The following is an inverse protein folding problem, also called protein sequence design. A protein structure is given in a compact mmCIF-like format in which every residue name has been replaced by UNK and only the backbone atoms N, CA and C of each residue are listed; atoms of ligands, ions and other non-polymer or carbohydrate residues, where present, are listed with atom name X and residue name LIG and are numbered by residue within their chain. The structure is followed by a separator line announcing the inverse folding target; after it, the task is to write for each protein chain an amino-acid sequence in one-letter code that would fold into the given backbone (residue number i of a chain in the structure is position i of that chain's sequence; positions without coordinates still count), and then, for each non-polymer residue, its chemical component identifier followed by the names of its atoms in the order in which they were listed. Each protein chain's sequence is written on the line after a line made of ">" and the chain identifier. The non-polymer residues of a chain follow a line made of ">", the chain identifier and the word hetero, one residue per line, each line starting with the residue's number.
data_IF_444166537770
#
_entry.id   IF_444166537770
#
_cell.length_a   1.000
_cell.length_b   1.000
_cell.length_c   1.000
_cell.angle_alpha   90.00
_cell.angle_beta   90.00
_cell.angle_gamma   90.00
#
_symmetry.space_group_name_H-M   'P 1'
#
loop_
_entity.id
_entity.type
_entity.pdbx_description
1 polymer ?
#
# COMPACT_ATOMS: atom_id res chain seq x y z
N UNK A 1 13.11 -10.73 -8.60
CA UNK A 1 12.95 -10.67 -9.94
C UNK A 1 13.84 -8.95 -10.45
N UNK A 2 14.58 -9.19 -11.48
CA UNK A 2 15.34 -7.94 -11.55
C UNK A 2 14.41 -7.52 -12.76
N UNK A 3 14.70 -6.02 -12.80
CA UNK A 3 13.68 -4.81 -13.91
C UNK A 3 14.96 -4.06 -14.37
N UNK A 4 14.49 -3.43 -15.18
CA UNK A 4 15.58 -2.28 -15.78
C UNK A 4 14.98 -1.53 -16.13
N UNK A 5 15.19 -0.02 -15.42
CA UNK A 5 14.41 1.02 -15.88
C UNK A 5 15.28 2.09 -16.32
N UNK A 6 14.93 3.65 -17.38
CA UNK A 6 15.83 4.34 -17.63
C UNK A 6 15.03 5.43 -16.81
N UNK A 7 16.08 5.91 -16.21
CA UNK A 7 16.05 7.07 -15.52
C UNK A 7 17.15 8.25 -16.00
N UNK A 8 16.84 9.37 -16.41
CA UNK A 8 16.62 10.83 -16.14
C UNK A 8 17.96 11.14 -15.60
N UNK A 9 18.95 11.69 -16.32
CA UNK A 9 20.58 11.57 -15.65
C UNK A 9 19.79 13.00 -14.34
N UNK A 10 19.29 13.61 -14.14
CA UNK A 10 18.90 14.48 -13.05
C UNK A 10 18.34 13.68 -12.09
N UNK A 11 17.51 12.59 -12.10
CA UNK A 11 16.91 11.96 -11.06
C UNK A 11 18.00 10.80 -10.56
N UNK A 12 18.94 10.39 -11.58
CA UNK A 12 19.97 9.58 -11.11
C UNK A 12 20.58 10.33 -10.04
N UNK A 13 21.41 11.52 -10.39
CA UNK A 13 21.31 12.34 -9.25
C UNK A 13 21.54 12.57 -8.29
N UNK A 14 20.45 12.89 -7.63
CA UNK A 14 19.37 13.09 -6.90
C UNK A 14 19.37 11.79 -6.05
N UNK A 15 18.82 10.62 -6.81
CA UNK A 15 18.49 9.09 -6.06
C UNK A 15 20.24 9.03 -5.35
N UNK A 16 21.54 9.60 -6.23
CA UNK A 16 22.79 9.15 -6.05
C UNK A 16 22.71 9.90 -4.53
N UNK A 17 22.80 11.21 -4.36
CA UNK A 17 23.12 12.12 -3.48
C UNK A 17 22.15 11.54 -2.14
N UNK A 18 20.85 11.47 -2.22
CA UNK A 18 20.43 10.88 -0.97
C UNK A 18 20.35 9.59 -0.76
N UNK A 19 20.38 8.36 -1.39
CA UNK A 19 20.80 7.30 -1.08
C UNK A 19 21.83 6.52 -1.13
N UNK A 20 22.48 7.51 -1.91
CA UNK A 20 24.29 7.05 -2.27
C UNK A 20 24.11 5.74 -3.17
N UNK A 21 25.58 5.69 -3.85
CA UNK A 21 25.75 4.88 -5.16
C UNK A 21 25.19 3.14 -5.25
N UNK A 22 25.41 2.59 -4.01
CA UNK A 22 25.00 1.40 -3.44
C UNK A 22 23.60 0.77 -3.45
N UNK A 23 22.65 1.79 -2.65
CA UNK A 23 21.41 1.85 -2.37
C UNK A 23 19.97 2.18 -3.38
N UNK A 24 20.72 2.53 -4.52
CA UNK A 24 19.55 2.92 -5.58
C UNK A 24 18.63 2.22 -5.96
N UNK A 25 18.65 0.92 -5.54
CA UNK A 25 17.40 0.01 -6.10
C UNK A 25 16.78 0.12 -4.75
N UNK A 26 17.14 -0.06 -3.57
CA UNK A 26 16.16 0.40 -2.31
C UNK A 26 15.56 1.51 -2.40
N UNK A 27 16.37 2.58 -2.91
CA UNK A 27 15.39 4.05 -2.27
C UNK A 27 14.43 4.18 -3.73
N UNK A 28 14.53 3.18 -5.12
CA UNK A 28 13.29 3.39 -6.14
C UNK A 28 12.41 2.72 -5.46
N UNK A 29 12.72 1.44 -5.50
CA UNK A 29 11.75 0.12 -4.95
C UNK A 29 10.69 0.97 -3.33
N UNK A 30 11.30 1.30 -2.92
CA UNK A 30 10.49 2.55 -1.61
C UNK A 30 9.82 3.30 -1.80
N UNK A 31 10.18 4.26 -2.96
CA UNK A 31 9.43 5.41 -3.72
C UNK A 31 8.23 4.35 -4.08
N UNK A 32 8.72 3.41 -5.52
CA UNK A 32 7.55 3.12 -6.07
C UNK A 32 6.47 2.21 -5.08
N UNK A 33 6.86 1.76 -4.49
CA UNK A 33 6.00 1.38 -3.08
C UNK A 33 5.10 2.26 -2.24
N UNK A 34 5.90 3.43 -1.49
CA UNK A 34 5.07 4.29 -1.12
C UNK A 34 4.28 4.91 -2.01
N UNK A 35 4.52 5.66 -3.41
CA UNK A 35 3.69 6.05 -4.44
C UNK A 35 2.29 5.10 -4.80
N UNK A 36 2.44 3.96 -5.15
CA UNK A 36 1.68 2.94 -5.93
C UNK A 36 0.79 1.93 -5.02
N UNK A 37 1.20 1.83 -3.72
CA UNK A 37 0.50 1.11 -2.87
C UNK A 37 0.46 1.46 -1.65
N UNK A 38 1.07 2.94 -0.90
CA UNK A 38 0.02 3.78 0.47
C UNK A 38 -1.17 3.84 -0.52
N UNK A 39 -1.52 4.88 -1.29
CA UNK A 39 -2.01 5.58 -2.46
C UNK A 39 -3.60 4.53 -2.35
N UNK A 40 -3.13 3.08 -3.00
CA UNK A 40 -4.01 2.17 -2.90
C UNK A 40 -4.75 1.58 -1.56
N UNK A 41 -4.15 1.33 -0.59
CA UNK A 41 -5.10 1.30 0.70
C UNK A 41 -6.33 2.19 0.33
N UNK A 42 -6.91 1.85 -0.46
CA UNK A 42 -8.37 1.88 -1.13
C UNK A 42 -8.76 0.17 -0.22
N UNK A 43 -9.28 0.25 1.31
CA UNK A 43 -9.80 -0.63 1.63
C UNK A 43 -10.77 -1.64 0.71
N UNK A 44 -10.21 -2.80 1.13
CA UNK A 44 -10.87 -4.21 -0.20
C UNK A 44 -12.29 -3.91 0.13
N UNK A 45 -12.48 -3.50 1.63
CA UNK A 45 -14.36 -2.89 1.52
C UNK A 45 -14.43 -1.58 1.61
N UNK A 46 -14.72 -1.26 0.14
CA UNK A 46 -15.03 0.30 -0.14
C UNK A 46 -15.72 1.40 0.61
N UNK A 47 -14.54 1.89 1.56
CA UNK A 47 -15.49 3.25 2.45
C UNK A 47 -16.84 3.10 2.59
N UNK A 48 -17.81 2.15 3.05
CA UNK A 48 -19.13 2.47 3.43
C UNK A 48 -19.23 2.47 5.17
N UNK A 49 -19.75 4.02 5.83
CA UNK A 49 -19.43 3.89 7.07
C UNK A 49 -20.57 2.84 7.96
N UNK A 50 -21.41 2.18 6.93
CA UNK A 50 -21.99 1.20 7.86
C UNK A 50 -21.16 0.15 8.11
N UNK A 51 -20.15 -0.26 7.55
CA UNK A 51 -19.23 -1.74 7.45
C UNK A 51 -18.66 -1.17 8.97
N UNK A 52 -17.98 -0.06 9.17
CA UNK A 52 -17.34 0.66 10.63
C UNK A 52 -18.07 0.73 11.38
N UNK A 53 -19.60 0.84 11.43
CA UNK A 53 -20.82 0.92 12.39
C UNK A 53 -21.40 -0.22 13.23
N UNK A 54 -21.01 -1.28 12.07
CA UNK A 54 -21.64 -2.31 12.46
C UNK A 54 -20.30 -3.37 13.17
N UNK A 55 -20.03 -2.86 14.31
CA UNK A 55 -19.34 -3.44 15.65
C UNK A 55 -20.17 -5.20 15.12
N UNK A 56 -18.97 -6.27 15.53
CA UNK A 56 -18.97 -7.57 15.27
C UNK A 56 -20.25 -7.70 16.27
N UNK A 57 -20.86 -7.15 16.86
CA UNK A 57 -21.68 -7.00 17.97
C UNK A 57 -22.99 -7.16 17.21
N UNK A 58 -23.44 -7.87 16.61
CA UNK A 58 -24.82 -8.42 15.93
C UNK A 58 -25.27 -9.20 14.87
N UNK A 59 -23.71 -9.43 14.20
CA UNK A 59 -24.14 -10.22 12.68
C UNK A 59 -24.29 -11.65 12.85
N UNK A 60 -25.13 -12.46 14.30
CA UNK A 60 -25.24 -13.67 14.56
C UNK A 60 -26.43 -13.52 14.83
N UNK A 61 -27.23 -13.90 13.48
CA UNK A 61 -28.86 -13.95 13.76
C UNK A 61 -29.35 -14.84 15.19
N UNK A 62 -30.39 -14.51 16.21
CA UNK A 62 -30.44 -15.22 16.76
C UNK A 62 -31.41 -16.42 16.63
N UNK A 63 -31.63 -16.82 15.51
CA UNK A 63 -32.90 -17.42 15.16
C UNK A 63 -31.77 -19.00 14.87
N UNK A 64 -30.36 -18.79 15.16
CA UNK A 64 -29.86 -20.26 15.47
C UNK A 64 -29.75 -20.67 16.90
N UNK A 65 -30.38 -19.91 17.77
CA UNK A 65 -30.68 -20.49 18.89
C UNK A 65 -31.39 -21.48 19.42
N UNK A 66 -32.58 -22.04 18.50
CA UNK A 66 -33.69 -22.81 18.96
C UNK A 66 -34.09 -23.29 17.70
N UNK A 67 -32.67 -24.23 17.30
CA UNK A 67 -32.99 -25.80 16.91
C UNK A 67 -32.78 -27.06 17.48
#
# INVERSE_FOLDING_TARGET
>A
MKTTIMLRDDLYAFLVERFGKRRISEGVNKMLFEHVFEEKKQDFFGVDPWLKKAGVEGLRDEHDRNL
#
